data_IF_234865423716
#
_entry.id   IF_234865423716
#
_cell.length_a   1.000
_cell.length_b   1.000
_cell.length_c   1.000
_cell.angle_alpha   90.00
_cell.angle_beta   90.00
_cell.angle_gamma   90.00
#
_symmetry.space_group_name_H-M   'P 1'
#
loop_
_entity.id
_entity.type
_entity.pdbx_description
1 polymer ?
#
# COMPACT_ATOMS: atom_id res chain seq x y z
N UNK A 1 33.10 16.51 -9.68
CA UNK A 1 32.74 16.54 -8.24
C UNK A 1 31.46 17.39 -8.11
N UNK A 2 31.18 17.95 -8.75
CA UNK A 2 29.56 18.64 -8.36
C UNK A 2 28.39 17.69 -8.18
N UNK A 3 28.37 16.89 -9.24
CA UNK A 3 27.78 16.08 -9.24
C UNK A 3 26.69 15.14 -8.26
N UNK A 4 27.86 14.70 -7.35
CA UNK A 4 27.46 14.15 -6.15
C UNK A 4 26.02 14.62 -5.29
N UNK A 5 26.81 16.45 -4.83
CA UNK A 5 26.19 16.98 -4.16
C UNK A 5 24.99 17.27 -4.11
N UNK A 6 24.48 17.40 -5.82
CA UNK A 6 22.81 17.50 -5.97
C UNK A 6 21.98 16.31 -6.06
N UNK A 7 22.60 15.17 -6.05
CA UNK A 7 21.93 14.40 -6.00
C UNK A 7 21.85 13.86 -4.70
N UNK A 8 22.92 13.93 -3.56
CA UNK A 8 22.40 13.71 -2.25
C UNK A 8 21.65 14.67 -1.84
N UNK A 9 21.42 16.24 -2.31
CA UNK A 9 20.02 16.90 -2.03
C UNK A 9 18.69 16.57 -2.11
N UNK A 10 18.62 15.85 -3.57
CA UNK A 10 17.47 15.32 -4.20
C UNK A 10 17.27 13.99 -2.98
N UNK A 11 17.78 13.19 -2.68
CA UNK A 11 17.56 12.28 -1.88
C UNK A 11 17.30 12.62 -0.31
N UNK A 12 18.22 13.68 -0.17
CA UNK A 12 17.52 14.51 1.10
C UNK A 12 16.07 14.79 0.88
N UNK A 13 15.74 15.89 0.01
CA UNK A 13 14.52 16.08 -0.02
C UNK A 13 13.38 14.83 -0.01
N UNK A 14 13.93 13.99 -1.01
CA UNK A 14 12.71 12.54 -1.03
C UNK A 14 12.38 12.28 0.20
N UNK A 15 13.68 12.21 1.60
CA UNK A 15 13.71 11.57 2.55
C UNK A 15 12.76 12.39 3.49
N UNK A 16 13.38 13.70 3.41
CA UNK A 16 12.65 14.72 4.32
C UNK A 16 13.76 15.46 5.61
N UNK A 17 15.38 14.81 5.19
CA UNK A 17 16.31 14.83 5.24
C UNK A 17 16.96 16.53 5.44
N UNK A 18 16.28 17.27 4.56
CA UNK A 18 16.95 18.43 4.14
C UNK A 18 16.83 19.19 5.17
N UNK A 19 17.35 20.59 5.76
CA UNK A 19 17.25 21.53 6.14
C UNK A 19 15.60 22.22 5.67
N UNK A 20 15.11 23.26 6.17
CA UNK A 20 13.96 24.08 5.90
C UNK A 20 14.39 24.82 4.93
N UNK A 21 15.69 25.44 5.06
CA UNK A 21 16.29 26.31 4.06
C UNK A 21 16.57 25.23 2.71
N UNK A 22 17.05 24.20 2.91
CA UNK A 22 17.25 23.73 1.33
C UNK A 22 16.71 23.12 0.58
N UNK A 23 15.17 22.70 1.95
CA UNK A 23 13.92 22.18 1.36
C UNK A 23 13.51 23.11 0.44
N UNK A 24 13.29 24.35 0.86
CA UNK A 24 12.66 25.78 0.30
C UNK A 24 13.82 25.89 -0.80
N UNK A 25 14.99 25.53 -1.53
CA UNK A 25 15.69 25.42 -2.52
C UNK A 25 15.42 24.77 -4.11
N UNK A 26 15.22 23.73 -3.29
CA UNK A 26 14.66 22.43 -3.77
C UNK A 26 13.73 22.36 -4.79
N UNK A 27 12.41 22.98 -3.56
CA UNK A 27 10.99 23.93 -4.45
C UNK A 27 11.07 24.52 -5.33
N UNK A 28 12.22 25.50 -5.00
CA UNK A 28 12.05 26.56 -6.01
C UNK A 28 12.60 26.27 -7.51
N UNK A 29 13.72 25.08 -7.32
CA UNK A 29 13.59 24.56 -8.29
C UNK A 29 12.86 23.44 -9.40
N UNK A 30 12.38 22.92 -8.42
CA UNK A 30 11.14 22.18 -8.77
C UNK A 30 10.32 22.72 -9.91
N UNK A 31 9.82 24.31 -9.27
CA UNK A 31 8.33 25.27 -10.03
C UNK A 31 9.64 25.22 -11.19
N UNK A 32 10.53 26.08 -11.39
CA UNK A 32 11.61 26.41 -12.43
C UNK A 32 12.09 25.95 -13.39
N UNK A 33 12.68 24.99 -13.37
CA UNK A 33 13.64 23.59 -13.88
C UNK A 33 13.05 21.98 -14.35
N UNK A 34 12.11 22.16 -15.43
CA UNK A 34 11.02 20.56 -16.09
C UNK A 34 12.25 19.88 -15.84
N UNK A 35 13.27 19.83 -16.02
CA UNK A 35 14.67 18.60 -16.16
C UNK A 35 15.12 18.46 -15.05
N UNK A 36 15.00 19.55 -13.69
CA UNK A 36 14.99 18.48 -12.80
C UNK A 36 14.29 18.41 -11.71
N UNK A 37 12.86 18.76 -12.35
CA UNK A 37 11.24 17.76 -11.98
C UNK A 37 11.44 16.74 -12.53
N UNK A 38 11.83 16.40 -13.42
CA UNK A 38 11.85 14.90 -14.48
C UNK A 38 13.13 14.43 -13.45
N UNK A 39 14.55 14.65 -13.26
CA UNK A 39 15.12 14.08 -12.79
C UNK A 39 15.09 13.23 -11.52
N UNK A 40 13.98 14.19 -10.60
CA UNK A 40 13.64 13.83 -9.05
C UNK A 40 12.79 12.66 -9.19
N UNK A 41 11.60 12.86 -10.00
CA UNK A 41 10.43 11.94 -10.09
C UNK A 41 11.28 10.17 -10.24
N UNK A 42 12.44 10.52 -11.31
CA UNK A 42 12.70 9.50 -11.85
C UNK A 42 14.22 8.69 -10.79
N UNK A 43 15.11 9.67 -9.89
CA UNK A 43 15.21 9.28 -8.53
C UNK A 43 14.34 8.49 -7.77
N UNK A 44 12.95 8.87 -7.66
CA UNK A 44 11.99 8.44 -6.61
C UNK A 44 11.66 7.02 -6.86
N UNK A 45 11.49 6.81 -7.65
CA UNK A 45 11.55 5.60 -8.78
C UNK A 45 12.43 4.58 -8.53
N UNK A 46 13.54 4.87 -8.55
CA UNK A 46 14.64 4.28 -8.31
C UNK A 46 14.69 3.99 -7.06
N UNK A 47 14.84 4.87 -5.97
CA UNK A 47 14.94 4.81 -4.79
C UNK A 47 13.80 2.95 -4.13
N UNK A 48 12.05 3.78 -4.51
CA UNK A 48 11.28 2.82 -4.18
C UNK A 48 11.59 1.10 -4.70
N UNK A 49 12.47 1.46 -6.09
CA UNK A 49 12.78 0.18 -6.76
C UNK A 49 13.25 -0.26 -5.60
N UNK A 50 14.46 0.16 -5.45
CA UNK A 50 16.08 -0.59 -4.25
C UNK A 50 15.10 -0.60 -3.01
N UNK A 51 14.60 0.08 -2.91
CA UNK A 51 13.10 -0.55 -1.19
C UNK A 51 13.02 -1.47 -1.18
N UNK A 52 12.21 -1.84 -2.31
CA UNK A 52 11.47 -2.81 -2.56
C UNK A 52 12.72 -4.23 -2.64
N UNK A 53 13.09 -4.05 -3.44
CA UNK A 53 14.46 -4.88 -3.11
C UNK A 53 15.02 -5.01 -2.03
N UNK A 54 15.47 -4.44 -1.68
CA UNK A 54 16.15 -4.94 -0.18
C UNK A 54 14.61 -5.37 0.70
N UNK A 55 13.44 -4.90 0.65
CA UNK A 55 12.37 -5.52 1.22
C UNK A 55 12.58 -6.75 1.02
N UNK A 56 12.17 -7.19 -0.41
CA UNK A 56 12.39 -8.45 -0.95
C UNK A 56 13.68 -9.75 -1.00
N UNK A 57 15.02 -8.65 -0.57
CA UNK A 57 16.17 -9.64 -0.21
C UNK A 57 15.54 -9.86 1.26
N UNK A 58 15.42 -9.30 2.02
CA UNK A 58 14.80 -9.35 3.17
C UNK A 58 14.09 -10.39 3.52
N UNK A 59 13.18 -10.18 2.99
CA UNK A 59 11.55 -11.57 3.43
C UNK A 59 12.26 -12.58 2.41
N UNK A 60 13.11 -12.35 1.06
CA UNK A 60 13.66 -14.04 0.95
C UNK A 60 14.64 -14.61 2.00
N UNK A 61 15.51 -13.62 2.44
CA UNK A 61 16.33 -14.27 3.46
C UNK A 61 15.72 -14.52 4.84
N UNK A 62 14.21 -14.23 4.86
CA UNK A 62 13.31 -14.42 6.62
C UNK A 62 12.22 -15.71 5.98
N UNK A 63 12.24 -15.74 4.96
CA UNK A 63 11.02 -16.66 4.26
C UNK A 63 11.74 -18.54 4.11
N UNK A 64 13.26 -18.37 4.31
CA UNK A 64 14.15 -19.54 4.29
C UNK A 64 14.19 -19.64 5.64
N UNK A 65 13.43 -19.21 6.51
CA UNK A 65 13.14 -19.25 8.48
C UNK A 65 11.48 -19.44 8.66
N UNK A 66 10.93 -19.11 8.05
CA UNK A 66 9.42 -19.52 8.40
C UNK A 66 8.26 -19.19 7.48
N UNK A 67 7.10 -19.62 7.26
CA UNK A 67 5.88 -19.90 6.37
C UNK A 67 5.67 -19.33 6.07
N UNK A 68 5.24 -18.82 5.01
CA UNK A 68 4.31 -17.11 4.77
C UNK A 68 2.93 -17.11 5.34
N UNK A 69 2.37 -15.74 5.16
CA UNK A 69 1.67 -14.97 4.88
C UNK A 69 1.61 -13.57 5.75
N UNK A 70 0.90 -12.94 4.89
CA UNK A 70 0.80 -11.72 5.63
C UNK A 70 2.21 -10.21 5.01
N UNK A 71 2.19 -9.97 4.10
CA UNK A 71 2.35 -8.79 3.37
C UNK A 71 1.46 -7.09 3.40
N UNK A 72 0.67 -7.10 3.82
CA UNK A 72 -0.34 -5.95 3.69
C UNK A 72 -0.51 -5.67 5.22
N UNK A 73 -0.42 -6.63 6.17
CA UNK A 73 -0.72 -6.07 7.50
C UNK A 73 0.58 -5.31 8.31
N UNK A 74 1.67 -5.37 8.08
CA UNK A 74 2.89 -4.69 8.37
C UNK A 74 2.97 -3.56 8.54
N UNK A 75 3.01 -2.89 8.06
CA UNK A 75 3.36 -1.33 7.99
C UNK A 75 3.35 -0.86 9.19
N UNK A 76 1.96 -1.22 9.25
CA UNK A 76 1.51 -0.52 10.88
C UNK A 76 2.33 -1.05 12.25
N UNK A 77 2.24 -1.93 12.48
CA UNK A 77 2.69 -3.26 13.24
C UNK A 77 4.62 -2.65 13.22
N UNK A 78 5.06 -2.16 12.36
CA UNK A 78 6.72 -1.86 12.47
C UNK A 78 7.13 -0.34 12.44
N UNK A 79 6.02 0.54 12.51
CA UNK A 79 5.50 1.42 12.95
C UNK A 79 5.59 1.70 14.72
N UNK A 80 4.71 1.02 14.86
CA UNK A 80 4.47 0.48 16.59
C UNK A 80 5.94 0.38 17.08
N UNK A 81 6.20 -0.80 16.46
CA UNK A 81 7.44 -1.66 17.32
C UNK A 81 8.65 -0.42 17.12
N UNK A 82 8.86 0.23 15.88
CA UNK A 82 9.97 1.40 15.99
C UNK A 82 9.82 2.43 16.98
N UNK A 83 8.65 2.62 17.31
CA UNK A 83 8.12 3.75 18.72
C UNK A 83 8.20 3.52 19.57
N UNK A 84 8.27 2.21 19.71
CA UNK A 84 8.10 1.24 21.24
C UNK A 84 9.57 1.42 21.65
N UNK A 85 10.36 0.96 20.73
CA UNK A 85 12.09 1.18 20.78
C UNK A 85 12.53 2.49 21.24
N UNK A 86 11.79 3.38 20.74
CA UNK A 86 12.40 4.52 20.78
C UNK A 86 11.66 5.06 21.90
N UNK A 87 10.61 4.26 22.47
CA UNK A 87 10.41 5.05 24.00
C UNK A 87 11.14 4.21 25.06
N UNK A 88 11.75 2.62 24.78
CA UNK A 88 12.63 2.58 25.98
C UNK A 88 13.86 2.86 26.25
N UNK A 89 14.78 4.00 24.73
CA UNK A 89 15.43 5.14 25.21
C UNK A 89 15.61 6.01 25.77
N UNK A 90 14.02 6.44 26.53
CA UNK A 90 13.44 7.47 27.33
C UNK A 90 13.72 6.56 28.60
N UNK A 91 13.60 5.37 28.70
CA UNK A 91 13.59 4.66 30.32
C UNK A 91 15.38 5.04 30.11
N UNK A 92 16.11 4.89 29.53
CA UNK A 92 17.57 4.66 29.85
C UNK A 92 18.24 5.96 29.74
N UNK A 93 17.91 6.73 29.37
CA UNK A 93 18.47 8.28 29.71
C UNK A 93 17.65 8.57 31.08
N UNK A 94 16.45 8.51 31.66
CA UNK A 94 15.71 8.52 32.95
C UNK A 94 17.09 7.96 34.43
N UNK A 95 17.61 6.78 33.98
CA UNK A 95 18.63 6.23 34.89
C UNK A 95 20.09 6.83 35.07
N UNK A 96 20.41 7.96 34.06
CA UNK A 96 21.42 8.36 33.88
C UNK A 96 21.90 9.81 34.77
N UNK A 97 20.34 10.44 35.20
CA UNK A 97 20.79 11.72 35.96
C UNK A 97 19.94 11.67 37.00
N UNK A 98 20.30 11.90 38.23
CA UNK A 98 20.08 11.58 39.92
C UNK A 98 19.20 12.89 39.95
N UNK A 99 18.28 13.35 39.42
CA UNK A 99 17.12 14.51 39.47
C UNK A 99 16.11 14.09 39.49
N UNK A 100 14.99 14.46 40.43
CA UNK A 100 13.63 14.65 40.80
C UNK A 100 13.19 15.40 39.56
N UNK A 101 12.98 14.37 38.17
CA UNK A 101 11.54 14.56 37.92
C UNK A 101 10.32 13.66 38.95
N UNK A 102 9.57 14.24 39.22
CA UNK A 102 8.54 13.93 40.26
C UNK A 102 7.45 12.98 39.12
N UNK A 103 7.52 11.95 39.77
CA UNK A 103 6.62 10.81 39.23
C UNK A 103 5.17 11.26 38.37
N UNK A 104 4.64 12.29 38.76
CA UNK A 104 3.16 13.18 38.29
C UNK A 104 4.06 13.81 37.01
N UNK A 105 5.01 14.33 36.27
CA UNK A 105 5.24 14.69 35.23
C UNK A 105 5.56 13.71 34.07
N UNK A 106 6.46 12.48 34.48
CA UNK A 106 6.35 11.41 33.26
C UNK A 106 5.04 10.88 33.35
N UNK A 107 4.20 10.52 34.00
CA UNK A 107 2.89 10.14 34.40
C UNK A 107 2.07 10.87 32.74
N UNK A 108 2.01 12.47 32.94
CA UNK A 108 1.46 12.89 32.25
C UNK A 108 1.83 12.76 30.91
N UNK A 109 3.49 13.07 30.79
CA UNK A 109 4.43 13.03 29.13
C UNK A 109 3.16 11.35 28.78
N UNK A 110 3.39 10.35 29.13
CA UNK A 110 2.84 8.79 28.76
C UNK A 110 2.00 9.07 28.51
N UNK A 111 0.64 9.53 29.01
CA UNK A 111 -0.60 10.10 28.41
C UNK A 111 -0.95 10.63 27.39
N UNK A 112 -0.10 11.50 27.69
CA UNK A 112 -0.06 12.47 26.13
C UNK A 112 0.50 11.89 25.07
N UNK A 113 1.48 11.01 25.31
CA UNK A 113 2.18 10.06 24.13
C UNK A 113 0.91 8.75 23.79
N UNK A 114 0.66 8.09 24.59
CA UNK A 114 -0.62 7.71 24.61
C UNK A 114 -2.08 7.52 23.53
N UNK A 115 -2.19 8.82 23.88
CA UNK A 115 -3.23 9.65 23.30
C UNK A 115 -2.77 10.28 21.91
N UNK A 116 -1.69 10.52 21.37
CA UNK A 116 -1.44 11.02 20.23
C UNK A 116 -1.09 9.83 19.03
N UNK A 117 -0.57 9.03 19.73
CA UNK A 117 -0.83 7.30 19.38
C UNK A 117 -2.17 6.77 18.39
N UNK A 118 -2.96 6.26 19.96
CA UNK A 118 -4.81 6.48 19.56
C UNK A 118 -5.28 7.47 18.33
N UNK A 119 -4.53 8.36 18.72
CA UNK A 119 -4.92 9.13 17.32
C UNK A 119 -4.62 9.00 16.26
N UNK A 120 -3.18 8.90 16.15
CA UNK A 120 -2.46 7.70 15.01
C UNK A 120 -2.99 6.95 14.00
N UNK A 121 -3.26 6.15 15.14
CA UNK A 121 -3.95 4.68 15.40
C UNK A 121 -5.31 4.55 14.33
N UNK A 122 -6.45 5.56 15.14
CA UNK A 122 -8.04 6.16 14.44
C UNK A 122 -7.59 6.54 12.65
N UNK A 123 -6.74 7.61 12.74
CA UNK A 123 -6.54 7.99 11.27
C UNK A 123 -6.34 7.25 10.58
N UNK A 124 -4.91 5.98 10.79
CA UNK A 124 -4.31 5.05 9.73
C UNK A 124 -6.02 4.07 9.22
N UNK A 125 -6.64 4.10 10.12
CA UNK A 125 -7.98 2.92 10.45
C UNK A 125 -8.61 3.52 9.52
N UNK A 126 -9.11 4.97 9.41
CA UNK A 126 -9.65 5.58 8.59
C UNK A 126 -9.18 5.85 6.96
N UNK A 127 -7.96 6.39 6.85
CA UNK A 127 -7.36 6.12 5.72
C UNK A 127 -7.85 4.70 5.08
N UNK A 128 -7.16 3.78 5.79
CA UNK A 128 -7.46 2.07 5.22
C UNK A 128 -9.03 1.52 4.92
N UNK A 129 -10.21 2.26 5.73
CA UNK A 129 -11.52 2.03 5.64
C UNK A 129 -11.85 2.90 4.28
N UNK A 130 -11.15 4.24 4.08
CA UNK A 130 -11.67 4.95 2.65
C UNK A 130 -10.89 4.51 1.01
N UNK A 131 -9.41 4.06 1.60
CA UNK A 131 -9.02 3.09 0.39
C UNK A 131 -9.48 2.00 -0.08
N UNK A 132 -10.17 0.82 1.19
CA UNK A 132 -10.85 -0.61 1.30
C UNK A 132 -12.37 0.09 0.11
N UNK A 133 -13.13 1.65 0.25
CA UNK A 133 -14.32 1.54 -0.35
C UNK A 133 -13.53 2.46 -1.41
N UNK A 134 -12.92 3.08 -1.47
CA UNK A 134 -12.49 3.42 -2.73
C UNK A 134 -12.33 2.02 -3.51
N UNK A 135 -11.27 0.98 -3.03
CA UNK A 135 -11.28 -0.03 -4.32
C UNK A 135 -12.59 -1.03 -4.28
N UNK A 136 -13.87 -1.07 -3.49
CA UNK A 136 -15.23 -1.78 -3.80
C UNK A 136 -15.53 -1.19 -4.59
N UNK A 137 -15.76 0.46 -4.55
CA UNK A 137 -15.96 1.43 -6.05
C UNK A 137 -16.04 1.10 -7.65
N UNK A 138 -14.48 0.85 -7.59
CA UNK A 138 -13.51 0.95 -8.49
C UNK A 138 -13.66 -0.42 -9.31
N UNK A 139 -13.63 -1.51 -8.26
CA UNK A 139 -13.86 -2.60 -8.72
C UNK A 139 -15.68 -3.00 -9.11
N UNK A 140 -16.50 -2.25 -8.61
CA UNK A 140 -17.97 -2.49 -9.14
C UNK A 140 -17.87 -1.31 -10.10
N UNK A 141 -17.48 -0.72 -10.48
CA UNK A 141 -16.94 -0.20 -12.01
C UNK A 141 -16.72 -1.01 -13.23
N UNK A 142 -15.43 -1.41 -12.75
CA UNK A 142 -14.63 -2.07 -13.48
C UNK A 142 -15.73 -3.30 -13.84
N UNK A 143 -16.78 -4.18 -12.49
CA UNK A 143 -17.43 -5.60 -13.36
C UNK A 143 -18.79 -4.68 -14.05
N UNK A 144 -19.04 -3.72 -14.35
CA UNK A 144 -19.54 -3.25 -15.20
C UNK A 144 -19.32 -2.62 -16.63
N UNK A 145 -18.15 -2.97 -16.56
CA UNK A 145 -17.60 -2.35 -18.21
C UNK A 145 -17.86 -2.96 -19.19
N UNK A 146 -17.41 -2.54 -20.37
CA UNK A 146 -18.20 -3.28 -21.54
C UNK A 146 -18.81 -4.41 -21.34
N UNK A 147 -20.37 -3.87 -21.28
CA UNK A 147 -22.01 -4.56 -21.30
C UNK A 147 -21.52 -5.45 -20.15
N UNK A 148 -21.43 -4.90 -19.09
CA UNK A 148 -21.08 -6.27 -17.94
C UNK A 148 -20.65 -7.72 -18.40
N UNK A 149 -19.04 -7.12 -18.96
CA UNK A 149 -18.44 -8.44 -19.26
C UNK A 149 -17.30 -9.01 -18.14
N UNK A 150 -17.31 -7.80 -17.29
CA UNK A 150 -16.83 -8.10 -15.77
C UNK A 150 -16.95 -8.78 -14.94
N UNK A 151 -19.20 -8.68 -14.76
CA UNK A 151 -19.88 -9.32 -14.21
C UNK A 151 -19.76 -11.04 -14.96
N UNK A 152 -19.87 -10.95 -16.16
CA UNK A 152 -19.26 -12.44 -16.87
C UNK A 152 -18.27 -13.10 -16.60
N UNK A 153 -17.48 -12.82 -16.67
CA UNK A 153 -15.97 -12.99 -16.39
C UNK A 153 -15.70 -13.71 -14.86
N UNK A 154 -16.41 -12.87 -14.06
CA UNK A 154 -16.46 -13.01 -12.74
C UNK A 154 -17.10 -14.15 -12.66
N UNK A 155 -18.56 -14.81 -12.98
CA UNK A 155 -19.36 -15.94 -13.45
C UNK A 155 -19.12 -17.01 -13.40
N UNK A 156 -18.10 -17.07 -14.59
CA UNK A 156 -17.53 -18.32 -15.52
C UNK A 156 -16.54 -18.69 -14.19
N UNK A 157 -15.50 -17.57 -13.37
CA UNK A 157 -14.26 -18.32 -12.68
C UNK A 157 -14.95 -18.85 -11.53
N UNK A 158 -16.44 -18.32 -11.13
CA UNK A 158 -17.27 -18.76 -10.10
C UNK A 158 -17.44 -20.40 -9.90
N UNK A 159 -17.90 -20.40 -11.70
CA UNK A 159 -18.04 -22.06 -11.93
C UNK A 159 -16.37 -22.64 -12.14
N UNK A 160 -15.37 -22.39 -12.53
CA UNK A 160 -14.59 -22.48 -12.75
C UNK A 160 -13.38 -22.10 -12.27
N UNK A 161 -12.86 -22.95 -11.10
CA UNK A 161 -12.27 -22.46 -10.12
C UNK A 161 -10.78 -21.85 -10.32
N UNK A 162 -10.07 -21.77 -11.59
CA UNK A 162 -8.99 -21.60 -12.51
C UNK A 162 -9.51 -21.03 -13.96
N UNK A 163 -8.99 -20.34 -14.60
CA UNK A 163 -8.81 -20.32 -16.12
C UNK A 163 -7.99 -19.36 -16.46
N UNK A 164 -7.17 -19.71 -17.59
CA UNK A 164 -6.36 -18.66 -18.48
C UNK A 164 -7.31 -17.45 -19.45
N UNK A 165 -6.77 -16.16 -19.84
CA UNK A 165 -7.46 -15.48 -20.38
C UNK A 165 -8.28 -15.91 -21.75
N UNK A 166 -7.30 -16.48 -22.60
CA UNK A 166 -7.91 -17.51 -23.94
C UNK A 166 -8.93 -18.39 -23.80
N UNK A 167 -9.30 -19.42 -22.65
CA UNK A 167 -9.63 -19.94 -22.32
C UNK A 167 -11.26 -19.45 -21.93
N UNK A 168 -11.00 -18.32 -21.32
CA UNK A 168 -12.14 -17.41 -20.99
C UNK A 168 -13.02 -16.85 -22.20
N UNK A 169 -11.91 -16.60 -23.31
CA UNK A 169 -12.31 -16.12 -24.25
C UNK A 169 -13.53 -16.92 -25.42
N UNK A 170 -13.22 -18.19 -25.64
CA UNK A 170 -13.77 -18.88 -26.47
C UNK A 170 -14.91 -19.48 -25.74
N UNK A 171 -15.03 -19.25 -24.31
CA UNK A 171 -15.78 -19.58 -24.01
C UNK A 171 -17.11 -18.48 -23.81
N UNK A 172 -16.76 -17.59 -23.95
CA UNK A 172 -17.83 -16.10 -24.00
C UNK A 172 -17.99 -15.72 -25.56
N UNK A 173 -17.16 -16.50 -26.16
CA UNK A 173 -17.16 -15.33 -27.63
C UNK A 173 -16.61 -14.02 -27.99
N UNK A 174 -15.82 -13.69 -27.06
CA UNK A 174 -15.40 -12.24 -26.83
C UNK A 174 -14.05 -12.29 -27.32
N UNK A 175 -13.37 -11.21 -27.92
CA UNK A 175 -11.97 -10.80 -28.35
C UNK A 175 -11.11 -10.95 -26.76
N UNK A 176 -9.80 -11.66 -27.11
CA UNK A 176 -8.89 -11.70 -25.72
C UNK A 176 -8.18 -10.66 -25.24
N UNK A 177 -8.30 -9.84 -26.13
CA UNK A 177 -8.00 -8.10 -25.82
C UNK A 177 -9.03 -7.26 -24.98
N UNK A 178 -10.00 -7.25 -25.28
CA UNK A 178 -11.01 -7.31 -24.63
C UNK A 178 -11.02 -7.55 -22.98
N UNK A 179 -10.84 -8.93 -23.00
CA UNK A 179 -10.82 -9.65 -21.74
C UNK A 179 -9.71 -9.44 -20.73
N UNK A 180 -8.31 -9.41 -21.91
CA UNK A 180 -7.19 -9.43 -21.14
C UNK A 180 -7.29 -7.93 -19.96
N UNK A 181 -8.09 -7.05 -21.08
CA UNK A 181 -7.85 -5.47 -20.17
C UNK A 181 -9.17 -5.06 -19.41
N UNK A 182 -9.99 -6.37 -19.10
CA UNK A 182 -10.42 -6.43 -18.26
C UNK A 182 -10.45 -7.03 -16.80
N UNK A 183 -9.52 -8.53 -17.57
CA UNK A 183 -8.80 -9.38 -15.97
C UNK A 183 -7.52 -8.43 -15.43
N UNK A 184 -7.04 -7.35 -16.33
CA UNK A 184 -5.93 -6.71 -15.60
C UNK A 184 -6.32 -5.68 -14.57
N UNK A 185 -7.82 -4.79 -14.72
CA UNK A 185 -8.38 -4.02 -14.00
C UNK A 185 -8.86 -4.63 -12.62
N UNK A 186 -9.62 -5.58 -13.02
CA UNK A 186 -10.14 -6.49 -11.76
C UNK A 186 -9.25 -7.12 -10.72
N UNK A 187 -7.78 -7.41 -11.65
CA UNK A 187 -6.82 -7.84 -10.23
C UNK A 187 -5.90 -6.64 -9.70
N UNK A 188 -6.06 -5.52 -10.73
CA UNK A 188 -5.34 -4.15 -10.10
C UNK A 188 -6.67 -3.99 -8.53
N UNK A 189 -7.40 -4.00 -8.63
CA UNK A 189 -8.69 -3.54 -8.01
C UNK A 189 -9.17 -5.13 -6.87
N UNK A 190 -8.04 -5.94 -6.82
CA UNK A 190 -8.12 -6.92 -6.16
C UNK A 190 -9.54 -7.98 -6.38
N UNK A 191 -10.59 -7.55 -7.41
CA UNK A 191 -11.11 -8.60 -7.53
C UNK A 191 -10.87 -9.75 -7.89
N UNK A 192 -9.78 -9.96 -8.81
CA UNK A 192 -9.25 -11.48 -9.17
C UNK A 192 -7.94 -11.57 -8.24
N UNK A 193 -7.25 -12.83 -8.50
CA UNK A 193 -5.68 -13.25 -8.80
C UNK A 193 -5.69 -13.78 -9.65
N UNK A 194 -4.25 -13.12 -10.12
CA UNK A 194 -3.83 -14.10 -11.35
C UNK A 194 -2.03 -14.74 -10.98
N UNK A 195 -2.11 -15.87 -11.23
CA UNK A 195 -0.66 -17.06 -10.51
C UNK A 195 -0.55 -17.58 -11.99
N UNK A 196 0.57 -17.78 -13.01
CA UNK A 196 0.70 -18.22 -13.67
C UNK A 196 0.09 -18.15 -15.00
N UNK A 197 -0.40 -16.91 -15.10
CA UNK A 197 -1.83 -16.75 -16.42
C UNK A 197 -2.51 -17.24 -15.98
N UNK A 198 -2.93 -17.95 -14.77
CA UNK A 198 -4.32 -18.18 -14.52
C UNK A 198 -4.91 -17.52 -13.67
N UNK A 199 -6.50 -16.94 -13.81
CA UNK A 199 -7.30 -15.96 -13.40
C UNK A 199 -8.00 -17.05 -11.76
N UNK A 200 -8.15 -16.36 -10.98
CA UNK A 200 -9.06 -16.96 -9.63
C UNK A 200 -9.96 -15.54 -8.96
N UNK A 201 -11.14 -16.38 -8.84
CA UNK A 201 -11.44 -14.84 -7.69
C UNK A 201 -10.77 -15.09 -6.40
N UNK A 202 -10.57 -13.96 -5.95
CA UNK A 202 -10.33 -13.46 -4.62
C UNK A 202 -10.89 -13.17 -3.86
N UNK A 203 -10.63 -13.11 -1.79
CA UNK A 203 -11.42 -13.04 -1.37
C UNK A 203 -12.11 -11.97 -1.65
N UNK A 204 -11.91 -10.26 -1.57
CA UNK A 204 -13.01 -9.37 -1.94
C UNK A 204 -13.34 -9.86 -3.04
N UNK A 205 -13.13 -10.26 -4.62
CA UNK A 205 -13.92 -10.39 -5.53
C UNK A 205 -15.45 -11.11 -4.87
N UNK A 206 -14.85 -12.40 -4.06
CA UNK A 206 -16.29 -13.00 -3.85
C UNK A 206 -16.84 -12.75 -3.03
N UNK A 207 -16.54 -11.42 -1.86
CA UNK A 207 -17.25 -10.31 -1.35
C UNK A 207 -18.31 -9.33 -1.90
N UNK A 208 -17.37 -8.99 -2.84
CA UNK A 208 -18.48 -8.31 -3.93
C UNK A 208 -19.90 -8.72 -4.70
N UNK A 209 -19.29 -9.98 -5.00
CA UNK A 209 -20.24 -11.24 -5.98
C UNK A 209 -21.78 -11.83 -4.99
N UNK A 210 -21.12 -11.58 -3.58
CA UNK A 210 -22.06 -12.26 -2.18
C UNK A 210 -23.34 -10.64 -1.94
N UNK A 211 -22.12 -9.71 -2.19
CA UNK A 211 -23.14 -8.26 -1.62
C UNK A 211 -24.28 -8.07 -2.81
N UNK A 212 -23.41 -8.62 -4.19
CA UNK A 212 -24.57 -7.61 -5.06
C UNK A 212 -25.37 -9.19 -5.58
N UNK A 213 -25.89 -10.34 -4.80
CA UNK A 213 -26.66 -11.23 -4.93
C UNK A 213 -27.43 -11.03 -3.85
N UNK A 214 -27.02 -10.62 -2.70
CA UNK A 214 -27.96 -10.53 -1.73
C UNK A 214 -29.15 -9.14 -2.10
N UNK A 215 -28.39 -8.12 -2.55
CA UNK A 215 -29.40 -6.73 -2.98
C UNK A 215 -30.10 -7.63 -4.26
N UNK A 216 -29.57 -8.39 -4.99
CA UNK A 216 -30.57 -8.65 -6.13
C UNK A 216 -32.04 -9.88 -5.48
N UNK A 217 -31.45 -10.59 -4.82
CA UNK A 217 -32.64 -11.12 -4.03
C UNK A 217 -34.05 -10.53 -3.06
N UNK A 218 -33.29 -9.36 -2.67
CA UNK A 218 -34.01 -8.57 -1.90
C UNK A 218 -35.44 -7.69 -2.59
N UNK A 219 -34.79 -7.67 -4.50
CA UNK A 219 -36.03 -6.93 -5.24
C UNK A 219 -36.45 -8.10 -5.76
N UNK A 220 -37.23 -8.93 -5.76
CA UNK A 220 -38.05 -9.87 -6.28
C UNK A 220 -38.69 -10.66 -5.12
#
# INVERSE_FOLDING_TARGET
MLRTNETDSRIGYLLGDLSAHEQKEVEERLFRDDQYFQELVRLEEDLIRESNKVALDTASSACVNEVGLRTIERLPAIEIARWVVESNEIDSLTRSEGGRTSQTDLSSIIEARLHEVEEKLREIESEQEFANDWKKRELAAALMEEEWLGLRLIVELRRQTTRSASGLSDQLNVDVDSIVSILIKLVQFGGLEEREGLFSISGLGASVIEALEAEARVTF
#
